data_IF_556469913756
#
_entry.id   IF_556469913756
#
_cell.length_a   1.000
_cell.length_b   1.000
_cell.length_c   1.000
_cell.angle_alpha   90.00
_cell.angle_beta   90.00
_cell.angle_gamma   90.00
#
_symmetry.space_group_name_H-M   'P 1'
#
loop_
_entity.id
_entity.type
_entity.pdbx_description
1 polymer ?
#
# COMPACT_ATOMS: atom_id res chain seq x y z
N UNK A 1 -9.85 -9.71 -16.81
CA UNK A 1 -10.83 -9.90 -15.77
C UNK A 1 -12.14 -9.93 -16.50
N UNK A 2 -13.04 -11.38 -16.61
CA UNK A 2 -14.02 -11.27 -17.51
C UNK A 2 -15.38 -9.99 -17.36
N UNK A 3 -15.69 -9.38 -18.19
CA UNK A 3 -16.62 -8.52 -18.73
C UNK A 3 -17.99 -8.88 -16.67
N UNK A 4 -18.44 -10.17 -17.39
CA UNK A 4 -19.37 -10.87 -16.25
C UNK A 4 -19.09 -10.73 -15.33
N UNK A 5 -17.39 -10.86 -14.57
CA UNK A 5 -17.00 -10.88 -13.36
C UNK A 5 -17.09 -9.22 -12.83
N UNK A 6 -16.92 -8.48 -14.21
CA UNK A 6 -16.61 -6.49 -13.25
C UNK A 6 -18.04 -6.43 -13.20
N UNK A 7 -18.73 -6.80 -14.03
CA UNK A 7 -20.33 -6.45 -13.42
C UNK A 7 -20.92 -6.61 -12.35
N UNK A 8 -20.30 -7.95 -11.76
CA UNK A 8 -20.97 -8.72 -10.30
C UNK A 8 -19.62 -7.62 -9.51
N UNK A 9 -18.79 -7.06 -9.64
CA UNK A 9 -18.13 -6.52 -8.44
C UNK A 9 -18.54 -5.45 -7.29
N UNK A 10 -18.36 -5.28 -6.54
CA UNK A 10 -18.81 -4.27 -4.94
C UNK A 10 -18.86 -2.94 -6.02
N UNK A 11 -17.91 -2.22 -6.84
CA UNK A 11 -18.31 -1.01 -7.32
C UNK A 11 -19.21 -0.76 -7.82
N UNK A 12 -19.12 -1.78 -9.18
CA UNK A 12 -20.22 -1.48 -9.87
C UNK A 12 -21.75 -1.53 -9.19
N UNK A 13 -22.16 -2.52 -8.38
CA UNK A 13 -23.29 -2.76 -7.76
C UNK A 13 -23.60 -1.83 -6.90
N UNK A 14 -23.03 -0.84 -6.02
CA UNK A 14 -23.21 0.35 -5.11
C UNK A 14 -23.28 1.62 -6.18
N UNK A 15 -22.16 1.15 -7.23
CA UNK A 15 -22.95 2.40 -8.15
C UNK A 15 -24.29 2.19 -8.91
N UNK A 16 -24.67 1.15 -8.81
CA UNK A 16 -25.96 0.83 -9.36
C UNK A 16 -27.30 1.42 -8.56
N UNK A 17 -26.91 1.29 -7.38
CA UNK A 17 -27.21 1.00 -6.14
C UNK A 17 -27.73 2.72 -5.93
N UNK A 18 -27.13 3.41 -6.31
CA UNK A 18 -26.77 5.57 -6.37
C UNK A 18 -25.30 5.55 -5.73
N UNK A 19 -24.42 5.21 -5.27
CA UNK A 19 -23.36 5.81 -4.52
C UNK A 19 -22.35 6.13 -5.58
N UNK A 20 -21.90 7.67 -5.39
CA UNK A 20 -20.80 7.77 -6.01
C UNK A 20 -19.55 6.60 -5.77
N UNK A 21 -19.05 6.60 -6.96
CA UNK A 21 -17.93 5.77 -6.57
C UNK A 21 -16.32 6.10 -6.95
N UNK A 22 -16.00 5.94 -6.19
CA UNK A 22 -13.94 6.22 -6.06
C UNK A 22 -12.97 5.67 -6.20
N UNK A 23 -12.01 5.21 -6.53
CA UNK A 23 -11.02 4.58 -6.75
C UNK A 23 -9.40 5.63 -7.33
N UNK A 24 -8.71 5.34 -6.23
CA UNK A 24 -7.27 6.25 -5.69
C UNK A 24 -6.12 5.12 -5.42
N UNK A 25 -5.06 5.05 -6.69
CA UNK A 25 -3.96 4.01 -5.97
C UNK A 25 -3.51 2.82 -7.14
N UNK A 26 -3.62 1.65 -6.41
CA UNK A 26 -2.76 0.74 -7.03
C UNK A 26 -4.06 -0.02 -7.01
N UNK A 27 -4.70 -0.19 -8.75
CA UNK A 27 -5.66 -0.61 -8.82
C UNK A 27 -5.28 -2.69 -8.87
N UNK A 28 -4.27 -2.78 -9.57
CA UNK A 28 -3.75 -4.50 -9.36
C UNK A 28 -4.18 -5.75 -9.86
N UNK A 29 -5.05 -4.68 -10.80
CA UNK A 29 -5.33 -5.89 -11.70
C UNK A 29 -5.93 -5.52 -13.37
N UNK A 30 -5.97 -6.16 -14.46
CA UNK A 30 -6.13 -5.50 -15.98
C UNK A 30 -7.87 -5.97 -15.89
N UNK A 31 -8.63 -5.06 -16.42
CA UNK A 31 -10.07 -5.18 -17.16
C UNK A 31 -9.75 -4.47 -18.13
N UNK A 32 -11.18 -4.88 -18.84
CA UNK A 32 -11.20 -4.55 -20.41
C UNK A 32 -10.94 -3.29 -20.32
N UNK A 33 -10.57 -2.78 -21.67
CA UNK A 33 -10.24 -1.38 -21.97
C UNK A 33 -12.01 -0.22 -22.07
N UNK A 34 -11.78 0.72 -20.89
CA UNK A 34 -13.43 1.15 -20.63
C UNK A 34 -14.17 0.54 -19.42
N UNK A 35 -14.10 -0.21 -19.29
CA UNK A 35 -14.66 -1.20 -17.89
C UNK A 35 -13.93 -0.30 -16.41
N UNK A 36 -13.81 0.35 -16.35
CA UNK A 36 -13.18 1.31 -15.41
C UNK A 36 -14.46 1.89 -14.58
N UNK A 37 -14.67 3.01 -16.21
CA UNK A 37 -15.62 3.74 -16.40
C UNK A 37 -17.04 3.34 -15.96
N UNK A 38 -17.68 1.75 -16.02
CA UNK A 38 -18.79 1.10 -15.25
C UNK A 38 -18.51 0.95 -13.91
N UNK A 39 -17.25 1.12 -12.95
CA UNK A 39 -17.18 0.46 -11.58
C UNK A 39 -16.71 1.65 -11.66
N UNK A 40 -15.98 3.02 -11.66
CA UNK A 40 -16.26 4.31 -10.67
C UNK A 40 -16.64 5.33 -11.24
N UNK A 41 -16.73 6.82 -10.65
CA UNK A 41 -17.56 7.78 -11.29
C UNK A 41 -15.64 8.82 -11.27
N UNK A 42 -14.81 8.47 -10.24
CA UNK A 42 -13.54 8.68 -10.37
C UNK A 42 -12.24 7.55 -10.55
N UNK A 43 -11.56 7.86 -11.00
CA UNK A 43 -10.76 6.75 -11.61
C UNK A 43 -9.36 6.80 -11.76
N UNK A 44 -8.07 7.31 -10.57
CA UNK A 44 -7.23 7.77 -10.13
C UNK A 44 -6.19 6.47 -10.05
N UNK A 45 -5.66 5.84 -11.13
CA UNK A 45 -4.90 4.36 -10.91
C UNK A 45 -3.08 5.36 -10.58
N UNK A 46 -2.45 4.85 -9.57
CA UNK A 46 -1.04 5.48 -9.45
C UNK A 46 -0.16 4.29 -9.21
N UNK A 47 0.93 3.99 -9.53
CA UNK A 47 1.68 2.74 -9.29
C UNK A 47 3.14 3.41 -8.95
N UNK A 48 3.36 2.49 -8.17
CA UNK A 48 4.37 2.85 -6.77
C UNK A 48 5.87 3.52 -8.02
N UNK A 49 6.22 2.35 -9.21
CA UNK A 49 7.50 2.36 -9.93
C UNK A 49 7.65 3.73 -10.75
N UNK A 50 8.63 4.55 -10.02
CA UNK A 50 9.20 4.67 -8.51
C UNK A 50 8.28 5.57 -7.65
N UNK A 51 8.45 5.01 -6.55
CA UNK A 51 7.40 5.96 -5.06
C UNK A 51 7.84 7.60 -5.44
N UNK A 52 8.88 7.81 -5.59
CA UNK A 52 8.76 9.79 -5.74
C UNK A 52 8.24 10.35 -7.26
N UNK A 53 7.41 10.91 -7.27
CA UNK A 53 7.20 10.94 -8.83
C UNK A 53 7.04 13.16 -9.06
N UNK A 54 7.86 13.17 -9.87
CA UNK A 54 7.96 14.55 -10.38
C UNK A 54 7.05 15.05 -10.78
N UNK A 55 6.55 16.52 -9.98
CA UNK A 55 5.49 17.34 -10.07
C UNK A 55 5.32 18.28 -11.28
N UNK A 56 4.23 19.80 -11.60
CA UNK A 56 4.65 20.12 -13.00
C UNK A 56 4.91 21.40 -12.15
N UNK A 57 5.91 21.41 -11.09
CA UNK A 57 6.21 22.74 -10.33
C UNK A 57 7.96 22.11 -10.24
N UNK A 58 8.28 20.63 -10.75
CA UNK A 58 9.55 20.00 -10.45
C UNK A 58 10.04 19.64 -9.32
N UNK A 59 9.25 19.92 -8.60
CA UNK A 59 9.73 19.03 -7.08
C UNK A 59 8.94 17.67 -7.34
N UNK A 60 9.85 16.90 -6.38
CA UNK A 60 9.69 15.60 -6.44
C UNK A 60 8.69 15.16 -4.96
N UNK A 61 7.47 14.53 -5.36
CA UNK A 61 6.54 13.78 -3.98
C UNK A 61 6.33 12.45 -4.30
N UNK A 62 6.31 11.73 -2.51
CA UNK A 62 6.43 11.12 -2.24
C UNK A 62 4.59 10.39 -2.77
N UNK A 63 4.75 9.23 -3.63
CA UNK A 63 3.16 8.48 -3.75
C UNK A 63 2.68 8.34 -2.58
N UNK A 64 2.77 7.96 -1.72
CA UNK A 64 1.75 7.89 -0.57
C UNK A 64 1.11 9.40 -0.71
N UNK A 65 1.67 10.40 -0.03
CA UNK A 65 0.97 11.83 0.27
C UNK A 65 0.56 12.20 -1.59
N UNK A 66 0.56 11.76 -2.63
CA UNK A 66 0.10 12.02 -3.58
C UNK A 66 -1.45 11.56 -3.62
N UNK A 67 -1.42 9.67 -3.29
CA UNK A 67 -2.94 8.94 -2.68
C UNK A 67 -3.77 9.74 -2.22
N UNK A 68 -3.26 10.09 -0.70
CA UNK A 68 -3.89 10.86 0.08
C UNK A 68 -4.44 11.95 -0.01
N UNK A 69 -3.60 13.05 -0.79
CA UNK A 69 -4.61 14.08 -1.69
C UNK A 69 -5.28 13.61 -2.39
N UNK A 70 -5.06 13.07 -3.68
CA UNK A 70 -6.56 12.75 -4.14
C UNK A 70 -7.78 11.66 -3.51
N UNK A 71 -7.41 11.15 -2.79
CA UNK A 71 -8.50 10.77 -1.74
C UNK A 71 -9.32 11.78 -0.93
N UNK A 72 -8.36 12.73 -0.41
CA UNK A 72 -9.30 13.95 0.00
C UNK A 72 -9.75 14.91 -1.00
N UNK A 73 -9.77 15.32 -2.00
CA UNK A 73 -10.12 15.91 -3.23
C UNK A 73 -11.06 15.06 -3.43
N UNK A 74 -11.44 13.79 -3.91
CA UNK A 74 -12.73 13.14 -4.17
C UNK A 74 -14.02 13.67 -2.78
N UNK A 75 -13.41 13.01 -1.53
CA UNK A 75 -14.09 13.55 -0.33
C UNK A 75 -14.67 15.35 0.09
N UNK A 76 -13.36 16.12 -1.04
CA UNK A 76 -13.98 17.77 -0.81
C UNK A 76 -15.11 17.92 -1.92
N UNK A 77 -14.80 16.76 -2.67
CA UNK A 77 -16.58 16.95 -3.89
C UNK A 77 -17.85 16.71 -3.85
N UNK A 78 -17.78 15.48 -2.40
CA UNK A 78 -18.72 15.06 -1.90
C UNK A 78 -19.89 15.75 -1.02
N UNK A 79 -20.68 16.27 -1.87
CA UNK A 79 -21.97 17.61 -1.14
C UNK A 79 -22.94 16.83 -0.08
N UNK A 80 -23.06 15.69 -0.06
CA UNK A 80 -24.27 14.69 0.54
C UNK A 80 -25.30 14.43 0.05
N UNK A 81 -25.52 14.52 -1.11
CA UNK A 81 -26.45 14.24 -1.24
C UNK A 81 -26.87 13.39 -2.47
N UNK A 82 -25.60 12.25 -2.17
CA UNK A 82 -25.61 10.93 -2.51
C UNK A 82 -24.21 10.58 -1.79
N UNK A 83 -24.89 9.15 -1.23
CA UNK A 83 -23.83 8.09 -0.66
C UNK A 83 -22.45 8.04 -1.01
N UNK A 84 -21.26 7.98 -0.52
CA UNK A 84 -20.16 7.40 -1.75
C UNK A 84 -19.45 6.05 -1.05
N UNK A 85 -18.75 5.66 -2.46
CA UNK A 85 -17.65 4.41 -1.83
C UNK A 85 -16.11 5.07 -2.10
N UNK A 86 -15.19 4.68 -1.40
CA UNK A 86 -14.00 5.35 -2.22
C UNK A 86 -12.90 4.53 -1.87
N UNK A 87 -12.16 3.64 -3.03
CA UNK A 87 -11.84 2.89 -2.59
C UNK A 87 -10.03 3.24 -2.53
N UNK A 88 -9.35 3.69 -1.82
CA UNK A 88 -7.89 4.25 -1.31
C UNK A 88 -6.69 2.91 -1.20
N UNK A 89 -6.26 2.26 -2.29
CA UNK A 89 -5.21 1.56 -2.54
C UNK A 89 -3.76 2.34 -2.60
N UNK A 90 -3.47 2.33 -1.27
CA UNK A 90 -1.94 2.48 -1.10
C UNK A 90 -0.68 1.73 -1.08
N UNK A 91 0.29 2.02 -2.22
CA UNK A 91 1.82 1.34 -2.71
C UNK A 91 2.22 1.03 -1.02
N UNK A 92 2.66 1.99 -0.18
CA UNK A 92 3.02 1.82 0.74
C UNK A 92 2.97 0.65 1.81
N UNK A 93 3.66 -0.42 2.29
CA UNK A 93 4.37 -0.60 2.06
C UNK A 93 5.70 -1.34 1.17
N UNK A 94 5.37 -1.51 0.08
CA UNK A 94 5.76 -2.57 -0.56
C UNK A 94 7.15 -2.22 -1.04
N UNK A 95 8.35 -3.00 -0.97
CA UNK A 95 9.45 -2.81 -1.55
C UNK A 95 9.86 -2.47 -2.98
N UNK A 96 10.49 -1.63 -3.53
CA UNK A 96 11.39 -1.69 -4.48
C UNK A 96 12.70 -2.24 -4.61
N UNK A 97 12.16 -3.51 -5.34
CA UNK A 97 13.26 -4.60 -5.59
C UNK A 97 14.44 -4.46 -6.62
N UNK A 98 14.20 -3.55 -7.89
CA UNK A 98 15.49 -2.43 -8.33
C UNK A 98 16.21 -2.02 -7.86
N UNK A 99 15.87 -1.28 -6.57
CA UNK A 99 16.90 -0.93 -5.91
C UNK A 99 17.72 -1.50 -4.86
N UNK A 100 18.78 -2.18 -4.52
CA UNK A 100 19.03 -3.13 -3.49
C UNK A 100 19.90 -2.31 -2.94
N UNK A 101 19.34 -0.93 -2.45
CA UNK A 101 20.31 -0.61 -1.31
C UNK A 101 19.03 -0.16 -0.46
N UNK A 102 18.12 0.89 -1.28
CA UNK A 102 16.59 1.60 -1.05
C UNK A 102 15.55 0.89 -0.96
N UNK A 103 15.61 0.02 -0.84
CA UNK A 103 14.13 -0.67 -1.04
C UNK A 103 12.80 -0.49 -0.20
N UNK A 104 13.12 0.43 0.72
CA UNK A 104 11.62 1.28 0.90
C UNK A 104 11.56 2.94 1.28
N UNK A 105 11.94 3.41 0.04
CA UNK A 105 12.00 4.77 0.25
C UNK A 105 10.97 5.82 0.94
N UNK A 106 11.25 6.19 2.12
CA UNK A 106 10.00 6.68 2.75
C UNK A 106 9.65 8.05 2.48
N UNK A 107 8.49 8.79 3.16
CA UNK A 107 7.98 9.90 2.99
C UNK A 107 9.48 10.84 3.63
N UNK A 108 10.02 12.09 3.15
CA UNK A 108 10.79 12.85 3.59
C UNK A 108 10.50 13.13 5.08
N UNK A 109 9.02 13.53 5.22
CA UNK A 109 8.68 13.92 6.56
C UNK A 109 8.77 13.00 7.65
N UNK A 110 9.00 11.84 7.09
CA UNK A 110 9.21 10.07 8.23
C UNK A 110 10.41 10.07 8.43
N UNK A 111 11.76 10.91 8.07
CA UNK A 111 13.12 10.49 8.27
C UNK A 111 13.82 10.45 9.44
N UNK A 112 13.08 10.94 10.55
CA UNK A 112 13.27 11.01 11.97
C UNK A 112 12.96 10.16 12.84
N UNK A 113 12.05 9.26 12.26
CA UNK A 113 11.46 8.29 12.92
C UNK A 113 12.61 7.04 13.24
N UNK A 114 12.35 6.64 13.94
CA UNK A 114 13.13 5.10 14.76
C UNK A 114 14.33 5.07 14.50
N UNK A 115 15.60 6.28 14.00
CA UNK A 115 17.10 6.64 13.76
C UNK A 115 17.53 5.92 15.49
N UNK A 116 17.05 6.13 16.23
CA UNK A 116 17.84 5.69 17.60
C UNK A 116 17.18 4.61 18.32
N UNK A 117 16.42 3.83 17.39
CA UNK A 117 15.69 2.70 18.23
C UNK A 117 16.28 1.33 17.63
N UNK A 118 16.47 0.29 18.25
CA UNK A 118 17.33 -1.06 17.69
C UNK A 118 15.60 -1.71 17.66
N UNK A 119 15.49 -2.20 15.96
CA UNK A 119 14.46 -3.13 15.67
C UNK A 119 14.72 -4.74 16.55
N UNK A 120 13.85 -5.06 17.05
CA UNK A 120 14.11 -6.20 17.52
C UNK A 120 14.17 -7.70 16.83
N UNK A 121 15.30 -8.75 16.57
CA UNK A 121 14.89 -9.28 15.70
C UNK A 121 14.05 -10.17 15.40
N UNK A 122 13.97 -10.94 13.96
CA UNK A 122 12.91 -11.41 13.81
C UNK A 122 12.49 -12.28 14.41
N UNK A 123 11.00 -12.85 14.64
CA UNK A 123 10.31 -13.68 15.32
C UNK A 123 10.87 -15.30 15.35
N UNK A 124 10.60 -15.84 14.06
CA UNK A 124 11.31 -16.96 13.96
C UNK A 124 12.85 -17.04 13.36
N UNK A 125 13.78 -17.58 13.63
CA UNK A 125 15.27 -17.91 13.91
C UNK A 125 14.99 -17.87 12.07
N UNK A 126 16.49 -17.51 11.56
CA UNK A 126 16.92 -17.40 10.54
C UNK A 126 16.98 -18.93 9.85
N UNK A 127 17.36 -19.99 10.36
CA UNK A 127 18.11 -20.79 9.98
C UNK A 127 16.98 -21.98 9.55
N UNK A 128 15.42 -21.69 10.29
CA UNK A 128 14.48 -22.37 10.10
C UNK A 128 14.32 -23.00 8.29
N UNK A 129 14.49 -21.71 7.57
CA UNK A 129 14.48 -22.23 6.40
C UNK A 129 14.70 -23.11 5.49
N UNK A 130 15.86 -23.78 6.79
CA UNK A 130 16.97 -25.40 5.78
C UNK A 130 15.88 -26.43 6.17
N UNK A 131 14.86 -26.84 7.23
CA UNK A 131 14.05 -27.56 7.47
C UNK A 131 13.01 -27.18 6.51
N UNK A 132 13.16 -26.51 5.65
CA UNK A 132 11.47 -26.56 4.45
C UNK A 132 11.68 -27.19 3.46
N UNK A 133 10.82 -27.74 3.13
CA UNK A 133 11.22 -28.49 1.97
C UNK A 133 11.94 -27.41 0.60
N UNK A 134 12.47 -28.11 -0.26
CA UNK A 134 13.37 -27.82 -1.24
C UNK A 134 13.13 -26.33 -1.64
N UNK A 135 11.72 -26.69 -2.64
CA UNK A 135 10.97 -25.59 -2.93
C UNK A 135 10.71 -24.19 -2.41
N UNK A 136 10.80 -23.97 -1.17
CA UNK A 136 10.76 -22.41 -0.29
C UNK A 136 12.53 -22.39 -0.15
N UNK A 137 13.44 -23.21 -0.35
CA UNK A 137 14.93 -23.34 0.35
C UNK A 137 15.37 -22.22 -0.89
N UNK A 138 15.15 -22.85 -2.11
CA UNK A 138 15.33 -22.61 -3.64
C UNK A 138 14.16 -20.94 -3.98
N UNK A 139 13.46 -20.58 -2.90
CA UNK A 139 12.61 -19.83 -3.77
C UNK A 139 13.01 -18.44 -3.82
N UNK A 140 12.05 -17.43 -4.58
CA UNK A 140 12.32 -16.17 -4.26
C UNK A 140 12.57 -15.39 -3.16
N UNK A 141 11.81 -15.89 -1.97
CA UNK A 141 11.91 -15.51 -0.53
C UNK A 141 13.23 -15.44 -0.41
N UNK A 142 13.90 -16.47 -0.29
CA UNK A 142 15.49 -16.24 -0.19
C UNK A 142 16.33 -15.42 -0.59
N UNK A 143 16.50 -15.30 -2.21
CA UNK A 143 16.91 -14.28 -2.52
C UNK A 143 17.09 -13.12 -2.17
N UNK A 144 15.47 -13.26 -1.26
CA UNK A 144 15.08 -11.21 -1.28
C UNK A 144 15.38 -11.19 0.02
N UNK A 145 15.70 -12.64 0.88
CA UNK A 145 16.32 -12.36 2.29
C UNK A 145 18.07 -11.52 2.05
N UNK A 146 18.47 -11.85 1.00
CA UNK A 146 20.29 -11.49 0.71
C UNK A 146 20.27 -10.27 0.25
N UNK A 147 19.03 -9.92 -0.19
CA UNK A 147 19.29 -8.31 -0.29
C UNK A 147 18.85 -7.68 0.64
N UNK A 148 17.96 -7.97 1.79
CA UNK A 148 16.93 -6.87 2.45
C UNK A 148 17.58 -7.35 3.98
N UNK A 149 18.16 -8.56 4.06
CA UNK A 149 18.13 -8.89 5.68
C UNK A 149 19.03 -10.19 6.42
N UNK A 150 19.99 -10.16 5.49
CA UNK A 150 21.21 -11.00 5.44
C UNK A 150 22.57 -10.57 6.33
N UNK A 151 22.55 -9.46 7.15
CA UNK A 151 23.51 -8.83 7.68
C UNK A 151 22.69 -8.04 9.25
N UNK A 152 23.07 -7.87 10.16
CA UNK A 152 22.40 -7.26 10.97
C UNK A 152 21.99 -5.68 10.82
N UNK A 153 22.83 -4.82 10.12
CA UNK A 153 23.13 -3.58 9.19
C UNK A 153 21.85 -3.45 8.34
N UNK A 154 22.01 -3.67 7.28
CA UNK A 154 20.62 -4.48 6.52
C UNK A 154 19.42 -4.20 7.00
N UNK A 155 19.53 -5.39 7.89
CA UNK A 155 18.43 -5.71 8.63
C UNK A 155 17.72 -4.53 9.95
N UNK A 156 18.85 -3.65 10.19
CA UNK A 156 18.29 -2.36 11.15
C UNK A 156 18.11 -1.35 9.97
N UNK A 157 18.67 -0.78 9.02
CA UNK A 157 18.55 -0.03 7.83
C UNK A 157 16.78 -0.49 6.95
N UNK A 158 16.89 -1.54 6.59
CA UNK A 158 15.52 -1.76 5.96
C UNK A 158 14.13 -1.88 6.90
N UNK A 159 14.48 -2.43 7.97
CA UNK A 159 13.55 -2.44 9.11
C UNK A 159 12.97 -0.53 9.40
N UNK A 160 13.93 -0.03 10.02
CA UNK A 160 13.23 1.46 10.08
C UNK A 160 13.11 1.94 8.43
N UNK A 161 13.57 1.93 7.28
CA UNK A 161 13.16 2.45 6.24
C UNK A 161 11.75 1.87 6.00
N UNK A 162 11.06 0.66 5.92
CA UNK A 162 9.86 -0.47 6.29
C UNK A 162 8.91 0.63 7.12
N UNK A 163 8.96 0.92 8.65
CA UNK A 163 8.15 1.96 9.47
C UNK A 163 8.19 2.70 9.21
N UNK A 164 8.98 3.59 8.81
CA UNK A 164 8.88 5.24 8.22
C UNK A 164 7.81 5.32 6.54
N UNK A 165 7.91 3.96 6.03
CA UNK A 165 6.88 4.38 5.16
C UNK A 165 5.10 3.74 5.67
N UNK A 166 5.19 2.98 6.82
CA UNK A 166 3.91 2.63 7.53
C UNK A 166 3.58 3.95 7.94
N UNK A 167 4.64 4.79 8.61
CA UNK A 167 4.85 6.15 9.92
C UNK A 167 3.60 7.05 8.21
N UNK A 168 4.56 7.04 7.31
CA UNK A 168 3.79 7.66 6.16
C UNK A 168 2.68 7.24 5.68
N UNK A 169 1.76 6.49 5.93
CA UNK A 169 1.01 5.83 5.50
C UNK A 169 -0.16 6.52 6.46
N UNK A 170 0.08 5.80 7.90
CA UNK A 170 -0.91 6.41 8.41
C UNK A 170 -1.26 7.99 9.21
N UNK A 171 0.19 8.49 8.96
CA UNK A 171 -0.36 10.02 8.84
C UNK A 171 -1.36 10.03 7.60
N UNK A 172 -1.29 9.90 6.35
CA UNK A 172 -2.37 9.87 4.84
C UNK A 172 -3.58 9.64 5.44
N UNK A 173 -4.10 8.11 5.83
CA UNK A 173 -5.17 7.50 6.39
C UNK A 173 -5.66 9.20 7.37
N UNK A 174 -5.25 9.36 8.70
CA UNK A 174 -5.48 10.46 9.20
C UNK A 174 -5.70 11.63 8.74
N UNK A 175 -5.17 11.85 7.66
CA UNK A 175 -5.41 13.46 6.61
C UNK A 175 -6.70 12.97 6.15
N UNK A 176 -7.03 11.68 5.33
CA UNK A 176 -8.64 11.43 5.08
C UNK A 176 -9.38 11.46 5.57
N UNK A 177 -9.22 10.35 6.79
CA UNK A 177 -10.35 10.91 8.17
C UNK A 177 -10.55 11.93 8.49
N UNK A 178 -9.65 13.14 8.68
CA UNK A 178 -9.79 14.32 8.94
C UNK A 178 -10.41 14.78 8.16
N UNK A 179 -10.67 14.66 6.69
CA UNK A 179 -11.56 15.18 5.84
C UNK A 179 -13.10 15.06 5.97
N UNK A 180 -13.41 13.62 6.03
CA UNK A 180 -14.68 13.10 6.23
C UNK A 180 -15.15 13.38 7.60
N UNK A 181 -13.89 13.85 8.80
CA UNK A 181 -14.90 14.66 9.99
C UNK A 181 -15.33 16.09 9.33
N UNK A 182 -14.26 17.10 8.82
CA UNK A 182 -14.67 17.85 8.08
C UNK A 182 -15.89 18.46 7.88
N UNK A 183 -16.43 17.18 6.72
CA UNK A 183 -17.34 17.42 5.93
C UNK A 183 -18.46 17.30 6.63
N UNK A 184 -18.79 16.68 7.97
CA UNK A 184 -19.62 15.98 8.72
C UNK A 184 -19.75 14.53 8.29
N UNK A 185 -19.12 13.67 7.59
CA UNK A 185 -19.25 12.80 6.84
C UNK A 185 -19.46 11.47 7.90
N UNK A 186 -18.44 11.51 8.74
CA UNK A 186 -18.02 10.73 10.28
C UNK A 186 -18.63 9.90 10.71
N UNK A 187 -20.18 10.25 11.55
CA UNK A 187 -20.86 9.56 11.94
C UNK A 187 -21.66 8.73 10.74
N UNK A 188 -21.93 9.09 9.66
CA UNK A 188 -22.31 8.07 8.51
C UNK A 188 -21.20 7.17 7.78
N UNK A 189 -20.18 6.87 7.90
CA UNK A 189 -19.30 6.91 6.89
C UNK A 189 -18.55 5.45 7.43
N UNK A 190 -18.60 4.38 7.14
CA UNK A 190 -17.78 2.84 7.52
C UNK A 190 -16.94 3.00 6.98
N UNK A 191 -15.61 3.42 7.61
CA UNK A 191 -14.71 2.55 7.75
C UNK A 191 -13.98 1.79 7.65
N UNK A 192 -12.96 1.29 6.20
CA UNK A 192 -12.69 -0.71 6.54
C UNK A 192 -10.86 -0.30 6.31
N UNK A 193 -10.04 -0.76 7.19
CA UNK A 193 -8.66 -1.30 7.28
C UNK A 193 -8.32 -2.26 6.66
N UNK A 194 -7.93 -2.52 5.31
CA UNK A 194 -7.11 -4.08 5.17
C UNK A 194 -5.93 -4.23 4.74
N UNK A 195 -5.23 -5.26 4.86
CA UNK A 195 -3.95 -5.46 4.20
C UNK A 195 -4.07 -6.25 2.97
N UNK A 196 -3.41 -6.29 1.77
CA UNK A 196 -3.80 -7.31 0.60
C UNK A 196 -2.83 -8.49 0.80
N UNK A 197 -1.81 -8.85 1.87
CA UNK A 197 -1.40 -10.05 2.56
C UNK A 197 -0.59 -9.94 3.36
N UNK A 198 0.40 -10.48 4.93
CA UNK A 198 1.17 -10.52 5.01
C UNK A 198 2.51 -9.71 4.68
N UNK A 199 3.71 -10.33 5.20
CA UNK A 199 5.45 -10.31 4.96
C UNK A 199 6.11 -10.27 5.49
N UNK A 200 7.20 -11.19 5.19
CA UNK A 200 8.21 -11.79 6.15
C UNK A 200 9.36 -10.79 5.95
N UNK A 201 9.98 -10.03 7.41
CA UNK A 201 10.77 -9.78 7.68
C UNK A 201 11.83 -10.26 8.51
N UNK A 202 12.44 -11.21 7.77
CA UNK A 202 13.38 -12.14 8.23
C UNK A 202 13.17 -13.40 8.48
N UNK A 203 11.49 -13.19 9.22
CA UNK A 203 11.17 -14.18 9.79
C UNK A 203 11.26 -15.43 9.17
N UNK A 204 11.87 -16.80 9.42
CA UNK A 204 12.25 -18.08 8.74
C UNK A 204 13.52 -17.79 7.52
N UNK A 205 14.07 -16.71 7.76
CA UNK A 205 15.04 -16.57 6.96
C UNK A 205 14.79 -16.03 5.23
N UNK A 206 13.45 -15.38 5.36
CA UNK A 206 12.87 -15.25 3.99
C UNK A 206 12.82 -13.52 4.01
N UNK A 207 12.19 -13.24 2.41
CA UNK A 207 11.56 -11.68 2.67
C UNK A 207 10.19 -11.71 1.87
N UNK A 208 9.45 -11.22 1.49
CA UNK A 208 8.25 -10.95 0.96
C UNK A 208 7.36 -12.03 1.53
N UNK A 209 6.38 -12.23 0.76
CA UNK A 209 5.01 -13.02 0.74
C UNK A 209 4.95 -14.23 -0.23
N UNK A 210 3.59 -14.92 -0.35
CA UNK A 210 3.67 -15.93 -1.31
C UNK A 210 3.59 -17.11 -0.71
N UNK A 211 3.46 -17.43 0.82
CA UNK A 211 3.70 -18.35 1.66
C UNK A 211 2.22 -18.64 2.67
N UNK A 212 1.77 -19.67 3.88
CA UNK A 212 0.60 -19.73 3.95
C UNK A 212 0.89 -19.59 5.37
N UNK A 213 2.48 -19.80 5.73
CA UNK A 213 2.62 -18.82 6.93
C UNK A 213 2.32 -17.68 7.65
N UNK A 214 1.81 -17.44 8.58
CA UNK A 214 1.44 -16.26 9.57
C UNK A 214 2.75 -16.05 9.41
#
# INVERSE_FOLDING_TARGET
IAEDIIQQSYPVRLREAGFRTGFVGKFGVQVPKGAERQMFDVFEPLNRNPYFKKQPDGTMRHLTDIIGDSAIDFIRECDGSKPFCLSVSFNAAHAEDSDKENHYPWPPSEAGFYENMTIPPPLVETEHWRTLPSFLQHSMHRDRWFWRWDTPEKYQHNSKAYFRMITGLDRNIGRVLNEVARKGFDDNTVIIFVGDNGYYQGSRGFAGKWSHFD
#
